data_IF_645078553088
#
_entry.id   IF_645078553088
#
_cell.length_a   1.000
_cell.length_b   1.000
_cell.length_c   1.000
_cell.angle_alpha   90.00
_cell.angle_beta   90.00
_cell.angle_gamma   90.00
#
_symmetry.space_group_name_H-M   'P 1'
#
loop_
_entity.id
_entity.type
_entity.pdbx_description
1 polymer ?
#
# COMPACT_ATOMS: atom_id res chain seq x y z
N UNK A 1 -19.00 10.63 2.44
CA UNK A 1 -17.79 10.61 1.57
C UNK A 1 -17.18 8.99 1.63
N UNK A 2 -17.40 7.89 0.91
CA UNK A 2 -17.82 6.74 1.17
C UNK A 2 -16.25 6.27 1.26
N UNK A 3 -15.88 6.06 2.81
CA UNK A 3 -14.91 5.52 3.55
C UNK A 3 -13.92 3.84 3.41
N UNK A 4 -14.58 3.92 1.76
CA UNK A 4 -13.90 2.62 0.90
C UNK A 4 -12.63 2.57 0.74
N UNK A 5 -11.92 1.44 0.90
CA UNK A 5 -10.79 1.26 0.22
C UNK A 5 -10.42 1.00 -0.89
N UNK A 6 -9.79 1.59 -1.67
CA UNK A 6 -9.09 1.63 -2.90
C UNK A 6 -8.52 0.57 -3.23
N UNK A 7 -8.97 -0.32 -4.38
CA UNK A 7 -8.80 -1.38 -4.06
C UNK A 7 -8.43 -2.04 -5.49
N UNK A 8 -6.64 -2.23 -5.64
CA UNK A 8 -6.13 -2.17 -7.23
C UNK A 8 -5.37 -3.17 -7.34
N UNK A 9 -4.84 -3.55 -8.39
CA UNK A 9 -4.19 -4.84 -8.52
C UNK A 9 -2.79 -4.33 -8.43
N UNK A 10 -1.53 -5.63 -8.76
CA UNK A 10 -0.11 -4.85 -8.69
C UNK A 10 -0.12 -4.32 -9.64
N UNK A 11 1.08 -3.36 -9.97
CA UNK A 11 1.00 -2.46 -10.75
C UNK A 11 0.69 -1.51 -11.45
N UNK A 12 -1.27 -1.00 -10.86
CA UNK A 12 -1.90 -0.71 -11.60
C UNK A 12 -1.97 0.57 -11.30
N UNK A 13 -1.08 1.03 -10.19
CA UNK A 13 -0.28 2.43 -10.24
C UNK A 13 0.83 2.47 -9.67
N UNK A 14 1.70 3.38 -9.78
CA UNK A 14 2.44 3.87 -9.50
C UNK A 14 2.91 4.34 -7.79
N UNK A 15 4.00 4.43 -7.19
CA UNK A 15 4.36 4.71 -5.87
C UNK A 15 3.57 5.98 -5.32
N UNK A 16 4.27 7.15 -6.19
CA UNK A 16 3.01 8.67 -6.01
C UNK A 16 1.75 8.36 -5.84
N UNK A 17 0.89 8.06 -6.86
CA UNK A 17 0.27 7.55 -6.99
C UNK A 17 -0.39 7.01 -5.88
N UNK A 18 -0.25 5.95 -5.43
CA UNK A 18 -0.32 5.07 -4.21
C UNK A 18 -0.34 6.25 -2.37
N UNK A 19 0.91 6.70 -2.78
CA UNK A 19 0.99 8.06 -1.48
C UNK A 19 0.30 8.72 -1.59
N UNK A 20 -0.03 9.24 -2.68
CA UNK A 20 -1.35 10.62 -2.83
C UNK A 20 -2.44 10.10 -2.00
N UNK A 21 -2.99 8.92 -2.64
CA UNK A 21 -4.00 7.86 -2.18
C UNK A 21 -4.29 7.98 -0.38
N UNK A 22 -3.09 7.57 0.47
CA UNK A 22 -3.25 7.58 1.37
C UNK A 22 -3.04 9.06 2.11
N UNK A 23 -2.09 9.80 1.18
CA UNK A 23 -2.19 11.20 2.00
C UNK A 23 -3.36 11.73 2.06
N UNK A 24 -4.16 11.47 1.83
CA UNK A 24 -5.41 11.87 0.98
C UNK A 24 -6.38 11.58 2.23
N UNK A 25 -6.15 10.25 3.57
CA UNK A 25 -6.93 9.79 4.24
C UNK A 25 -7.35 8.41 3.83
N UNK A 26 -7.17 7.49 2.66
CA UNK A 26 -7.64 6.88 2.00
C UNK A 26 -6.83 5.71 2.49
N UNK A 27 -7.36 4.37 2.36
CA UNK A 27 -7.08 2.82 2.83
C UNK A 27 -6.66 2.32 0.92
N UNK A 28 -5.22 2.30 1.06
CA UNK A 28 -4.92 1.36 -0.60
C UNK A 28 -5.13 0.18 0.16
N UNK A 29 -6.00 -1.04 -0.92
CA UNK A 29 -5.55 -2.95 -1.18
C UNK A 29 -5.40 -3.27 -2.22
N UNK A 30 -3.68 -3.36 -2.09
CA UNK A 30 -2.90 -4.07 -3.65
C UNK A 30 -3.20 -5.28 -2.96
N UNK A 31 -3.89 -6.19 -4.05
CA UNK A 31 -3.81 -7.25 -4.25
C UNK A 31 -3.04 -8.13 -5.37
N UNK A 32 -2.13 -8.54 -4.84
CA UNK A 32 -0.64 -9.80 -5.90
C UNK A 32 -0.85 -11.01 -5.62
N UNK A 33 -0.44 -11.58 -6.61
CA UNK A 33 -0.60 -12.98 -6.64
C UNK A 33 0.55 -13.62 -6.02
N UNK A 34 0.67 -14.64 -5.29
CA UNK A 34 2.05 -15.22 -4.88
C UNK A 34 1.92 -16.59 -4.94
N UNK A 35 2.53 -17.43 -5.80
CA UNK A 35 2.13 -18.84 -5.59
C UNK A 35 0.58 -19.78 -5.84
N UNK A 36 0.74 -18.73 -7.00
CA UNK A 36 -1.23 -19.20 -7.40
C UNK A 36 -1.95 -18.61 -6.60
N UNK A 37 -1.65 -17.97 -5.78
CA UNK A 37 -2.63 -17.46 -4.52
C UNK A 37 -3.00 -15.65 -4.51
N UNK A 38 -3.75 -15.23 -4.43
CA UNK A 38 -4.28 -13.63 -4.20
C UNK A 38 -4.27 -13.50 -3.23
N UNK A 39 -3.17 -12.31 -2.53
CA UNK A 39 -3.36 -11.83 -1.16
C UNK A 39 -3.45 -10.56 -1.40
N UNK A 40 -4.05 -10.16 -0.34
CA UNK A 40 -4.30 -8.48 -0.48
C UNK A 40 -2.77 -7.75 0.56
N UNK A 41 -2.49 -6.92 0.33
CA UNK A 41 -1.44 -5.68 0.90
C UNK A 41 -2.37 -4.50 1.33
N UNK A 42 -2.50 -4.48 2.65
CA UNK A 42 -3.31 -2.71 2.92
C UNK A 42 -2.14 -1.97 3.21
N UNK A 43 -2.18 -0.67 2.96
CA UNK A 43 -1.62 0.24 2.93
C UNK A 43 -2.35 1.65 3.15
N UNK A 44 -1.62 2.19 4.30
CA UNK A 44 -2.55 3.33 4.88
C UNK A 44 -1.59 4.01 5.86
N UNK A 45 -2.38 5.53 6.35
CA UNK A 45 -1.91 6.16 7.41
C UNK A 45 -2.88 6.48 8.28
N UNK A 46 -2.08 6.25 9.65
CA UNK A 46 -2.99 6.70 10.78
C UNK A 46 -2.69 8.34 11.07
N UNK A 47 -2.97 8.91 12.55
CA UNK A 47 -2.91 9.81 13.09
C UNK A 47 -1.14 10.00 13.66
N UNK A 48 -0.29 8.84 13.53
CA UNK A 48 0.73 8.57 13.74
C UNK A 48 1.73 8.34 13.00
N UNK A 49 1.39 7.08 11.99
CA UNK A 49 2.33 6.80 11.53
C UNK A 49 1.98 6.18 10.19
N UNK A 50 2.69 5.41 9.04
CA UNK A 50 2.32 5.11 7.76
C UNK A 50 1.96 3.73 8.31
N UNK A 51 1.22 2.80 7.49
CA UNK A 51 1.33 1.27 8.27
C UNK A 51 1.39 0.38 6.76
N UNK A 52 1.60 -0.49 6.86
CA UNK A 52 2.26 -1.26 5.64
C UNK A 52 1.85 -2.80 6.18
N UNK A 53 0.99 -3.57 5.72
CA UNK A 53 -0.08 -4.67 6.65
C UNK A 53 0.12 -5.23 5.19
N UNK A 54 0.63 -6.82 5.03
CA UNK A 54 1.46 -7.31 3.83
C UNK A 54 0.14 -9.03 4.49
N UNK A 55 -0.66 -8.84 5.47
CA UNK A 55 -1.62 -9.73 5.88
C UNK A 55 -0.48 -11.06 7.16
N UNK A 56 0.49 -10.89 6.58
CA UNK A 56 1.44 -11.97 7.60
C UNK A 56 2.40 -11.09 8.26
N UNK A 57 2.94 -9.73 7.87
CA UNK A 57 3.60 -8.98 8.96
C UNK A 57 2.82 -7.34 8.65
N UNK A 58 2.89 -6.92 10.01
CA UNK A 58 2.73 -5.41 10.12
C UNK A 58 3.81 -5.02 10.31
N UNK A 59 3.93 -3.64 9.19
CA UNK A 59 5.29 -2.88 9.51
C UNK A 59 4.61 -1.25 9.85
N UNK A 60 5.38 -0.52 10.62
CA UNK A 60 4.87 0.83 10.50
C UNK A 60 6.45 1.71 10.24
N UNK A 61 6.24 3.25 9.90
CA UNK A 61 7.22 4.15 9.34
C UNK A 61 6.32 5.09 10.07
N UNK A 62 7.61 6.03 10.76
CA UNK A 62 7.18 7.81 11.23
C UNK A 62 7.06 8.14 9.71
N UNK A 63 8.02 8.26 8.49
CA UNK A 63 7.93 8.68 7.50
C UNK A 63 7.43 8.40 6.53
N UNK A 64 7.17 9.53 5.26
CA UNK A 64 6.98 8.39 3.90
C UNK A 64 7.12 8.02 3.09
N UNK A 65 8.86 8.73 3.04
CA UNK A 65 9.77 7.29 2.60
C UNK A 65 10.11 5.77 3.03
N UNK A 66 9.61 5.67 4.06
CA UNK A 66 9.71 4.74 5.01
C UNK A 66 8.53 3.38 4.17
N UNK A 67 7.27 4.04 4.13
CA UNK A 67 6.32 3.49 3.48
C UNK A 67 6.65 3.26 1.90
N UNK A 68 7.13 4.03 1.06
CA UNK A 68 7.54 4.26 0.21
C UNK A 68 9.02 3.08 -0.18
N UNK A 69 9.45 2.64 0.83
CA UNK A 69 10.38 1.96 0.66
C UNK A 69 9.77 0.71 1.04
N UNK A 70 8.96 0.47 1.35
CA UNK A 70 7.97 -0.41 1.95
C UNK A 70 7.43 -1.13 0.05
N UNK A 71 6.68 0.18 -0.51
CA UNK A 71 5.99 -0.18 -1.71
C UNK A 71 7.06 -1.14 -2.45
N UNK A 72 8.22 -0.10 -2.75
CA UNK A 72 9.20 -0.57 -3.25
C UNK A 72 9.92 -2.37 -3.90
N UNK A 73 10.09 -2.61 -2.16
CA UNK A 73 10.53 -3.73 -1.67
C UNK A 73 9.49 -4.67 -2.06
N UNK A 74 8.04 -4.42 -1.99
CA UNK A 74 7.17 -5.66 -2.23
C UNK A 74 7.20 -5.65 -3.70
N UNK A 75 7.55 -4.86 -4.20
CA UNK A 75 7.34 -4.36 -5.90
C UNK A 75 5.99 -4.53 -6.08
N UNK A 76 5.46 -3.45 -5.12
CA UNK A 76 3.64 -3.46 -5.39
C UNK A 76 3.52 -2.35 -7.04
N UNK A 77 4.24 -2.13 -7.21
CA UNK A 77 3.97 -0.92 -8.69
C UNK A 77 5.06 -0.88 -9.09
N UNK A 78 4.34 -0.71 -10.67
CA UNK A 78 5.42 -1.10 -12.02
C UNK A 78 6.63 0.04 -11.92
N UNK A 79 7.64 -0.75 -12.43
CA UNK A 79 8.39 0.20 -12.79
C UNK A 79 8.95 0.87 -13.62
N UNK A 80 8.65 1.92 -13.09
CA UNK A 80 9.08 3.25 -14.62
C UNK A 80 10.80 3.36 -14.54
#
# INVERSE_FOLDING_TARGET
MSDDPVRISRKELSSEEIMDRISSGRRVIVTVEVLGVERDVTLRKTDEEYVCDTGFKLMNYEEEDGLKSCIERLRLTDTS
#
